data_IF_414423557085
#
_entry.id   IF_414423557085
#
_cell.length_a   1.000
_cell.length_b   1.000
_cell.length_c   1.000
_cell.angle_alpha   90.00
_cell.angle_beta   90.00
_cell.angle_gamma   90.00
#
_symmetry.space_group_name_H-M   'P 1'
#
loop_
_entity.id
_entity.type
_entity.pdbx_description
1 polymer ?
#
# COMPACT_ATOMS: atom_id res chain seq x y z
N UNK A 1 21.66 -19.11 1.26
CA UNK A 1 20.16 -19.17 1.26
C UNK A 1 18.99 -19.51 0.62
N UNK A 2 18.42 -20.14 1.28
CA UNK A 2 17.10 -20.96 0.78
C UNK A 2 16.24 -20.04 -0.15
N UNK A 3 16.02 -20.86 -1.52
CA UNK A 3 15.33 -20.18 -1.87
C UNK A 3 14.14 -20.06 -2.52
N UNK A 4 13.30 -20.48 -1.45
CA UNK A 4 11.76 -21.22 -1.34
C UNK A 4 11.49 -20.66 0.27
N UNK A 5 9.94 -20.03 -0.09
CA UNK A 5 9.34 -19.37 1.38
C UNK A 5 8.34 -20.57 1.68
N UNK A 6 8.66 -21.22 3.00
CA UNK A 6 7.20 -22.14 3.20
C UNK A 6 6.29 -21.13 4.08
N UNK A 7 5.43 -21.60 4.24
CA UNK A 7 4.06 -21.00 4.54
C UNK A 7 3.20 -21.98 5.00
N UNK A 8 3.19 -22.34 6.26
CA UNK A 8 2.99 -23.42 7.29
C UNK A 8 1.12 -23.44 7.19
N UNK A 9 0.96 -22.11 7.74
CA UNK A 9 -0.69 -21.65 7.78
C UNK A 9 -1.47 -22.26 6.25
N UNK A 10 -0.94 -21.97 5.16
CA UNK A 10 -1.61 -22.40 3.79
C UNK A 10 -1.31 -23.85 3.25
N UNK A 11 -0.34 -24.39 4.19
CA UNK A 11 0.96 -25.50 3.55
C UNK A 11 1.14 -24.80 2.28
N UNK A 12 1.68 -23.96 1.47
CA UNK A 12 2.13 -23.79 0.82
C UNK A 12 4.28 -23.21 0.49
N UNK A 13 4.75 -23.79 -0.41
CA UNK A 13 6.02 -23.14 -0.89
C UNK A 13 6.04 -23.01 -1.93
N UNK A 14 6.98 -21.08 -1.55
CA UNK A 14 7.21 -20.10 -2.62
C UNK A 14 7.70 -20.30 -2.78
N UNK A 15 8.53 -20.65 -4.35
CA UNK A 15 9.79 -21.67 -4.47
C UNK A 15 10.07 -19.99 -5.40
N UNK A 16 11.45 -19.85 -6.08
CA UNK A 16 12.09 -18.77 -6.87
C UNK A 16 12.96 -20.23 -7.96
N UNK A 17 12.35 -20.33 -9.03
CA UNK A 17 12.69 -21.34 -9.83
C UNK A 17 13.89 -20.89 -10.62
N UNK A 18 14.49 -20.05 -10.79
CA UNK A 18 15.43 -19.60 -11.67
C UNK A 18 16.64 -19.82 -10.84
N UNK A 19 16.65 -20.01 -9.29
CA UNK A 19 17.76 -20.53 -8.21
C UNK A 19 17.85 -21.26 -7.46
N UNK A 20 17.01 -21.99 -8.05
CA UNK A 20 16.94 -23.67 -7.17
C UNK A 20 17.96 -24.61 -7.53
N UNK A 21 18.32 -25.19 -6.17
CA UNK A 21 19.43 -25.82 -5.98
C UNK A 21 18.81 -27.35 -6.55
N UNK A 22 20.00 -28.45 -5.90
CA UNK A 22 19.33 -29.68 -6.24
C UNK A 22 18.58 -30.00 -4.33
N UNK A 23 19.18 -29.59 -3.55
CA UNK A 23 19.07 -29.89 -2.21
C UNK A 23 17.37 -29.12 -1.91
N UNK A 24 17.43 -28.32 -2.89
CA UNK A 24 16.42 -27.30 -2.09
C UNK A 24 15.09 -28.24 -2.84
N UNK A 25 15.70 -28.86 -4.42
CA UNK A 25 14.15 -29.77 -4.75
C UNK A 25 14.05 -31.00 -4.13
N UNK A 26 14.91 -31.67 -3.50
CA UNK A 26 14.40 -32.42 -2.60
C UNK A 26 13.62 -32.34 -1.40
N UNK A 27 14.58 -30.84 -0.57
CA UNK A 27 13.46 -30.44 0.45
C UNK A 27 11.79 -29.88 0.16
N UNK A 28 11.80 -29.68 -0.86
CA UNK A 28 10.43 -29.61 -1.89
C UNK A 28 9.76 -30.69 -1.62
N UNK A 29 10.09 -31.84 -2.75
CA UNK A 29 9.63 -32.98 -2.46
C UNK A 29 8.81 -33.57 -1.57
N UNK A 30 9.93 -33.28 -0.35
CA UNK A 30 9.91 -33.53 0.80
C UNK A 30 8.42 -33.10 1.68
N UNK A 31 8.27 -32.00 1.46
CA UNK A 31 7.01 -31.47 2.08
C UNK A 31 5.83 -31.55 1.09
N UNK A 32 6.07 -31.78 -0.13
CA UNK A 32 4.91 -32.23 -1.05
C UNK A 32 4.15 -33.31 -1.01
N UNK A 33 4.84 -34.69 0.16
CA UNK A 33 4.45 -35.90 0.26
C UNK A 33 3.69 -35.27 1.98
N UNK A 34 4.43 -33.91 2.64
CA UNK A 34 3.31 -33.47 4.07
C UNK A 34 2.14 -32.64 3.54
N UNK A 35 1.73 -32.64 2.22
CA UNK A 35 0.63 -32.31 1.67
C UNK A 35 0.32 -30.67 0.98
N UNK A 36 2.41 -30.48 1.05
CA UNK A 36 2.14 -28.87 0.46
C UNK A 36 1.88 -28.67 -0.75
N UNK A 37 1.59 -27.62 -1.62
CA UNK A 37 1.58 -27.19 -2.56
C UNK A 37 2.20 -26.12 -2.94
N UNK A 38 3.12 -26.52 -3.98
CA UNK A 38 4.22 -25.88 -4.36
C UNK A 38 3.57 -24.35 -5.75
N UNK A 39 4.00 -23.33 -5.47
CA UNK A 39 3.73 -22.05 -6.36
C UNK A 39 4.89 -21.63 -7.08
N UNK A 40 5.13 -21.17 -8.01
CA UNK A 40 6.13 -20.23 -8.50
C UNK A 40 6.74 -18.90 -7.78
N UNK A 41 6.82 -18.43 -6.94
CA UNK A 41 7.77 -16.72 -6.70
C UNK A 41 6.81 -16.04 -8.54
N UNK A 42 5.51 -15.91 -8.57
CA UNK A 42 5.42 -14.71 -9.54
C UNK A 42 6.91 -13.59 -9.19
N UNK A 43 7.42 -13.14 -10.33
CA UNK A 43 8.26 -11.87 -10.23
C UNK A 43 7.19 -10.76 -9.38
N UNK A 44 7.72 -10.25 -8.30
CA UNK A 44 6.67 -9.09 -7.93
C UNK A 44 7.29 -7.88 -8.89
N UNK A 45 5.95 -7.96 -9.68
CA UNK A 45 5.51 -6.44 -10.83
C UNK A 45 6.26 -5.38 -9.13
N UNK A 46 6.82 -4.49 -9.75
CA UNK A 46 7.33 -3.60 -9.18
C UNK A 46 6.32 -2.58 -9.26
N UNK A 47 6.12 -2.23 -7.55
CA UNK A 47 4.70 -2.02 -6.90
C UNK A 47 4.28 -0.95 -8.59
N UNK A 48 3.22 -0.94 -9.26
CA UNK A 48 2.80 -0.32 -9.95
C UNK A 48 2.35 1.20 -9.25
N UNK A 49 3.17 1.88 -9.71
CA UNK A 49 3.12 3.37 -8.86
C UNK A 49 1.75 3.46 -9.19
N UNK A 50 1.34 4.11 -7.62
CA UNK A 50 -0.16 3.85 -8.02
C UNK A 50 -0.85 4.89 -9.13
N UNK A 51 -1.80 4.21 -9.79
CA UNK A 51 -2.01 5.04 -11.47
C UNK A 51 -3.35 5.71 -10.55
N UNK A 52 -2.67 6.80 -10.30
CA UNK A 52 -3.65 7.91 -9.84
C UNK A 52 -4.38 8.45 -11.34
N UNK A 53 -4.56 8.19 -11.98
CA UNK A 53 -5.07 8.40 -13.57
C UNK A 53 -6.47 7.84 -13.72
N UNK A 54 -7.79 8.16 -12.46
CA UNK A 54 -8.93 8.06 -12.24
C UNK A 54 -9.59 8.20 -10.95
N UNK A 55 -8.71 9.20 -10.33
CA UNK A 55 -9.63 9.30 -8.95
C UNK A 55 -10.73 10.46 -9.20
N UNK A 56 -11.75 10.22 -8.95
CA UNK A 56 -13.02 10.95 -8.97
C UNK A 56 -12.88 11.95 -8.33
N UNK A 57 -13.57 13.27 -8.92
CA UNK A 57 -13.52 14.55 -8.29
C UNK A 57 -13.75 14.35 -6.74
N UNK A 58 -12.82 14.25 -6.13
CA UNK A 58 -12.30 14.36 -4.53
C UNK A 58 -11.97 16.01 -4.66
N UNK A 59 -11.86 16.79 -3.88
CA UNK A 59 -11.82 18.09 -3.40
C UNK A 59 -9.65 17.50 -2.76
N UNK A 60 -8.93 18.47 -3.88
CA UNK A 60 -7.73 18.10 -3.60
C UNK A 60 -7.42 19.14 -2.44
N UNK A 61 -5.90 18.99 -1.81
CA UNK A 61 -5.58 19.70 -0.89
C UNK A 61 -5.36 21.87 -1.80
N UNK A 62 -4.75 21.63 -2.45
CA UNK A 62 -5.13 22.81 -3.30
C UNK A 62 -6.37 23.54 -3.95
N UNK A 63 -7.57 22.40 -4.08
CA UNK A 63 -8.90 22.83 -4.55
C UNK A 63 -9.27 23.52 -3.13
N UNK A 64 -9.42 23.15 -1.81
CA UNK A 64 -9.84 23.17 -0.59
C UNK A 64 -8.95 24.67 -0.53
N UNK A 65 -7.51 24.87 -0.17
CA UNK A 65 -7.02 26.21 0.04
C UNK A 65 -7.14 27.12 -0.92
N UNK A 66 -7.47 26.94 -2.11
CA UNK A 66 -8.47 27.96 -2.96
C UNK A 66 -9.85 28.76 -2.74
N UNK A 67 -10.57 27.58 -1.66
CA UNK A 67 -11.56 28.42 -1.59
C UNK A 67 -11.85 29.01 -0.31
N UNK A 68 -10.28 28.66 0.56
CA UNK A 68 -10.72 29.19 1.88
C UNK A 68 -9.99 30.94 1.42
N UNK A 69 -11.01 31.57 2.10
CA UNK A 69 -10.22 33.25 2.23
C UNK A 69 -8.99 33.54 2.90
N UNK A 70 -8.65 34.10 2.82
CA UNK A 70 -7.15 34.42 3.37
C UNK A 70 -7.57 34.97 5.10
N UNK A 71 -8.05 35.20 5.74
CA UNK A 71 -8.01 35.04 6.79
C UNK A 71 -8.40 33.88 7.46
N UNK A 72 -8.31 32.63 6.75
CA UNK A 72 -8.76 31.15 7.18
C UNK A 72 -7.64 30.37 6.62
N UNK A 73 -6.73 31.25 5.99
CA UNK A 73 -5.86 30.50 5.37
C UNK A 73 -4.75 29.82 6.40
N UNK A 74 -4.20 30.33 7.23
CA UNK A 74 -3.35 30.17 8.42
C UNK A 74 -4.03 28.83 9.47
N UNK A 75 -5.29 29.17 9.80
CA UNK A 75 -5.86 27.94 10.38
C UNK A 75 -5.86 27.19 9.71
N UNK A 76 -6.39 26.69 8.14
CA UNK A 76 -6.25 25.50 7.21
C UNK A 76 -4.60 25.17 7.25
N UNK A 77 -3.76 26.02 7.60
CA UNK A 77 -2.33 25.37 7.24
C UNK A 77 -1.90 24.84 8.45
N UNK A 78 -2.32 25.34 9.94
CA UNK A 78 -2.01 25.08 11.21
C UNK A 78 -2.81 23.07 11.62
N UNK A 79 -4.18 23.14 10.51
CA UNK A 79 -5.02 22.15 10.91
C UNK A 79 -3.69 21.26 10.10
N UNK A 80 -3.14 21.47 8.74
CA UNK A 80 -2.83 20.54 8.42
C UNK A 80 -1.51 20.31 8.59
N UNK A 81 -0.48 21.13 9.05
CA UNK A 81 0.72 20.83 10.14
C UNK A 81 0.12 20.04 11.78
N UNK A 82 -0.54 20.04 12.25
CA UNK A 82 -0.64 19.94 13.32
C UNK A 82 -1.22 18.56 13.67
N UNK A 83 -1.79 17.88 12.50
CA UNK A 83 -2.39 16.43 12.68
C UNK A 83 -1.52 15.35 11.86
N UNK A 84 -1.09 14.93 13.09
CA UNK A 84 0.42 13.22 12.64
C UNK A 84 -0.05 12.94 11.30
N UNK A 85 0.86 12.02 10.81
CA UNK A 85 1.07 11.23 9.74
C UNK A 85 0.07 10.94 9.14
N UNK A 86 -0.34 12.06 7.92
CA UNK A 86 -1.76 11.81 6.97
C UNK A 86 -2.99 11.84 7.08
N UNK A 87 -3.05 12.97 8.56
CA UNK A 87 -4.18 13.11 8.97
C UNK A 87 -5.12 14.44 8.32
N UNK A 88 -3.43 15.63 8.04
CA UNK A 88 -3.78 16.63 8.14
C UNK A 88 -4.95 16.77 6.81
N UNK A 89 -4.82 16.15 5.81
CA UNK A 89 -5.98 16.57 4.64
C UNK A 89 -7.25 16.57 4.95
N UNK A 90 -7.49 15.15 6.14
CA UNK A 90 -9.19 15.10 6.63
C UNK A 90 -9.21 16.06 7.04
N UNK A 91 -8.44 16.92 8.22
CA UNK A 91 -8.85 17.11 8.93
C UNK A 91 -9.41 18.65 8.30
N UNK A 92 -8.08 18.81 7.12
CA UNK A 92 -8.83 20.31 6.69
C UNK A 92 -10.05 19.66 5.50
N UNK A 93 -10.47 18.59 4.99
CA UNK A 93 -11.37 18.71 3.99
C UNK A 93 -12.53 18.68 5.24
N UNK A 94 -12.26 18.06 6.39
CA UNK A 94 -13.47 18.08 7.57
C UNK A 94 -13.94 19.38 7.84
N UNK A 95 -12.93 20.40 8.34
CA UNK A 95 -13.58 21.95 8.67
C UNK A 95 -14.09 22.67 7.46
N UNK A 96 -12.87 22.52 6.55
CA UNK A 96 -13.57 23.61 5.09
C UNK A 96 -14.82 23.50 4.97
N UNK A 97 -15.72 21.66 4.86
CA UNK A 97 -16.89 21.47 4.86
C UNK A 97 -18.07 21.73 6.22
N UNK A 98 -17.45 21.56 7.07
CA UNK A 98 -17.71 22.90 8.26
C UNK A 98 -18.47 24.17 7.95
N UNK A 99 -17.26 24.49 7.52
CA UNK A 99 -17.35 25.99 7.37
C UNK A 99 -17.98 26.35 6.26
N UNK A 100 -18.20 25.65 5.11
CA UNK A 100 -19.07 25.99 4.02
C UNK A 100 -18.11 25.88 2.43
N UNK A 101 -16.73 25.90 2.89
CA UNK A 101 -15.78 26.40 1.96
C UNK A 101 -15.95 25.29 0.62
N UNK A 102 -16.57 24.09 0.86
CA UNK A 102 -16.19 22.98 0.04
C UNK A 102 -17.95 22.12 -0.16
#
# INVERSE_FOLDING_TARGET
MANYTVSKQYKKIYVDVENLTHADMLFIQLKQNEGYSVEAKKPRKAKKGASNKGSAKNPTKAFIMSKVPEEAKEEAEDILNGSGSGHGFFALKSWAKEKGYI
#
